data_IF_740017967790
#
_entry.id   IF_740017967790
#
_cell.length_a   1.000
_cell.length_b   1.000
_cell.length_c   1.000
_cell.angle_alpha   90.00
_cell.angle_beta   90.00
_cell.angle_gamma   90.00
#
_symmetry.space_group_name_H-M   'P 1'
#
loop_
_entity.id
_entity.type
_entity.pdbx_description
1 polymer ?
#
# COMPACT_ATOMS: atom_id res chain seq x y z
N UNK A 1 12.24 -7.30 -6.57
CA UNK A 1 11.16 -6.66 -6.28
C UNK A 1 10.55 -5.25 -6.34
N UNK A 2 10.11 -4.68 -6.56
CA UNK A 2 9.71 -2.91 -6.42
C UNK A 2 8.70 -2.75 -5.88
N UNK A 3 8.17 -1.81 -4.83
CA UNK A 3 6.83 -1.23 -4.68
C UNK A 3 6.84 0.18 -4.71
N UNK A 4 6.38 0.84 -4.91
CA UNK A 4 6.25 2.03 -5.19
C UNK A 4 4.64 2.51 -4.55
N UNK A 5 4.81 3.22 -3.07
CA UNK A 5 3.86 3.40 -2.67
C UNK A 5 3.44 4.84 -2.27
N UNK A 6 2.24 4.53 -2.74
CA UNK A 6 1.71 6.32 -2.57
C UNK A 6 0.32 6.34 -1.22
N UNK A 7 0.62 7.17 0.02
CA UNK A 7 -0.08 7.33 0.24
C UNK A 7 -1.79 8.36 0.33
N UNK A 8 -3.11 7.51 0.20
CA UNK A 8 -4.05 7.82 -0.19
C UNK A 8 -5.14 8.16 0.77
N UNK A 9 -5.77 8.94 0.72
CA UNK A 9 -7.36 9.21 1.24
C UNK A 9 -8.34 8.27 0.72
N UNK A 10 -8.35 8.24 -1.06
CA UNK A 10 -8.82 7.40 -1.39
C UNK A 10 -7.95 6.94 -2.83
N UNK A 11 -8.60 5.87 -3.20
CA UNK A 11 -7.80 5.71 -5.05
C UNK A 11 -9.00 4.31 -5.33
N UNK A 12 -8.70 4.12 -6.70
CA UNK A 12 -9.95 3.12 -7.55
C UNK A 12 -8.65 2.35 -8.48
N UNK A 13 -9.08 0.99 -8.85
CA UNK A 13 -8.73 1.13 -10.08
C UNK A 13 -9.67 0.61 -10.84
N UNK A 14 -9.74 1.20 -11.90
CA UNK A 14 -10.63 0.40 -13.41
C UNK A 14 -10.26 -0.01 -14.55
N UNK A 15 -10.80 -1.04 -14.65
CA UNK A 15 -10.45 -1.81 -15.95
C UNK A 15 -11.57 -1.52 -17.46
N UNK A 16 -11.64 -1.25 -18.36
CA UNK A 16 -12.92 -1.70 -19.42
C UNK A 16 -13.89 -1.11 -18.75
N UNK A 17 -13.50 0.56 -18.11
CA UNK A 17 -14.80 1.27 -17.52
C UNK A 17 -15.30 0.55 -16.00
N UNK A 18 -15.24 -0.46 -15.80
CA UNK A 18 -15.53 -0.92 -14.09
C UNK A 18 -14.50 -0.99 -13.71
N UNK A 19 -15.24 -0.43 -11.90
CA UNK A 19 -14.11 -0.70 -10.65
C UNK A 19 -13.34 -1.96 -10.40
N UNK A 20 -12.42 -2.16 -10.66
CA UNK A 20 -11.87 -3.74 -10.12
C UNK A 20 -11.17 -3.90 -8.78
N UNK A 21 -11.17 -2.38 -8.30
CA UNK A 21 -10.73 -2.71 -7.03
C UNK A 21 -11.00 -1.01 -6.51
N UNK A 22 -11.38 -0.58 -5.49
CA UNK A 22 -11.25 0.52 -4.55
C UNK A 22 -10.52 0.37 -2.69
N UNK A 23 -10.54 1.55 -2.62
CA UNK A 23 -9.82 1.79 -1.26
C UNK A 23 -10.55 3.24 -0.81
N UNK A 24 -10.74 3.27 0.52
CA UNK A 24 -10.56 4.82 1.24
C UNK A 24 -9.33 4.59 1.67
N UNK A 25 -9.26 5.67 2.91
CA UNK A 25 -7.59 5.91 3.50
C UNK A 25 -6.79 4.65 3.00
N UNK A 26 -5.40 4.76 2.75
CA UNK A 26 -4.57 3.61 3.04
C UNK A 26 -3.53 4.03 1.90
N UNK A 27 -2.55 2.84 1.45
CA UNK A 27 -1.66 3.00 0.60
C UNK A 27 -2.33 2.51 -0.83
N UNK A 28 -2.29 3.37 -2.07
CA UNK A 28 -1.70 2.58 -3.69
C UNK A 28 -0.41 2.18 -3.59
N UNK A 29 -0.18 1.10 -4.10
CA UNK A 29 1.15 -0.03 -4.06
C UNK A 29 1.23 -0.20 -5.64
N UNK A 30 2.27 -0.05 -6.71
CA UNK A 30 2.61 -0.27 -7.65
C UNK A 30 3.25 -1.27 -7.22
N UNK A 31 3.44 -2.78 -8.05
CA UNK A 31 4.17 -3.93 -7.74
C UNK A 31 5.12 -4.08 -8.95
N UNK A 32 6.70 -3.91 -9.04
CA UNK A 32 7.26 -4.41 -10.09
C UNK A 32 7.86 -6.17 -9.84
N UNK A 33 8.35 -6.70 -10.36
CA UNK A 33 8.31 -8.05 -10.22
C UNK A 33 9.39 -8.51 -11.12
N UNK A 34 10.40 -9.50 -10.62
CA UNK A 34 11.48 -9.43 -11.61
C UNK A 34 11.64 -11.13 -11.43
N UNK A 35 12.18 -11.73 -12.38
CA UNK A 35 12.47 -13.06 -12.30
C UNK A 35 13.35 -14.00 -11.31
N UNK A 36 14.43 -12.76 -10.35
CA UNK A 36 15.12 -13.43 -8.99
C UNK A 36 14.46 -13.13 -7.98
N UNK A 37 12.95 -12.28 -8.35
CA UNK A 37 12.39 -12.42 -6.80
C UNK A 37 12.01 -13.71 -6.29
N UNK A 38 11.60 -14.00 -4.95
CA UNK A 38 11.78 -15.41 -4.23
C UNK A 38 10.03 -14.79 -3.54
N UNK A 39 9.77 -15.83 -2.92
CA UNK A 39 8.42 -15.68 -1.69
C UNK A 39 9.14 -14.56 -0.26
N UNK A 40 10.66 -15.06 -0.42
CA UNK A 40 11.39 -14.91 1.22
C UNK A 40 11.23 -13.16 0.90
N UNK A 41 11.61 -12.72 -0.30
CA UNK A 41 11.91 -11.26 -0.69
C UNK A 41 10.26 -10.43 -0.61
N UNK A 42 9.51 -11.05 -0.94
CA UNK A 42 8.28 -10.75 -0.99
C UNK A 42 7.47 -10.32 0.44
N UNK A 43 7.69 -11.76 1.22
CA UNK A 43 7.05 -11.42 2.63
C UNK A 43 7.89 -10.77 3.57
N UNK A 44 9.31 -10.29 3.08
CA UNK A 44 9.95 -8.98 3.99
C UNK A 44 9.61 -7.49 3.51
N UNK A 45 9.22 -7.66 1.97
CA UNK A 45 8.64 -6.44 1.58
C UNK A 45 6.93 -6.12 2.32
N UNK A 46 6.49 -7.14 2.02
CA UNK A 46 5.10 -6.63 2.50
C UNK A 46 5.21 -6.56 4.21
N UNK A 47 6.10 -7.23 4.82
CA UNK A 47 6.24 -6.47 6.44
C UNK A 47 6.33 -5.18 6.75
N UNK A 48 7.32 -5.06 5.67
CA UNK A 48 7.95 -3.21 5.71
C UNK A 48 6.99 -2.45 5.12
N UNK A 49 6.03 -3.07 4.49
CA UNK A 49 4.81 -2.30 3.82
C UNK A 49 3.67 -1.56 4.94
N UNK A 50 3.46 -3.34 5.61
CA UNK A 50 2.50 -3.00 6.95
C UNK A 50 2.87 -2.15 8.17
N UNK A 51 4.14 -1.94 8.14
CA UNK A 51 4.43 -1.28 9.13
C UNK A 51 5.02 -0.16 8.88
N UNK A 52 5.08 0.53 8.21
CA UNK A 52 5.09 1.69 7.83
C UNK A 52 4.55 2.76 8.30
N UNK A 53 5.17 3.41 9.33
CA UNK A 53 4.41 4.79 10.10
C UNK A 53 4.72 5.91 9.51
N UNK A 54 3.66 5.96 8.64
CA UNK A 54 3.77 7.46 7.72
C UNK A 54 2.49 8.55 7.38
N UNK A 55 1.62 7.55 8.38
CA UNK A 55 -0.01 8.54 8.42
C UNK A 55 0.08 9.83 9.98
N UNK A 56 -0.34 10.58 9.91
CA UNK A 56 -0.19 11.72 10.73
C UNK A 56 -1.16 10.95 11.73
N UNK A 57 -0.48 11.34 13.18
CA UNK A 57 -1.19 11.22 14.42
C UNK A 57 -2.29 12.64 14.46
N UNK A 58 -2.16 12.94 15.99
CA UNK A 58 -3.10 13.77 16.44
C UNK A 58 -2.22 14.95 16.70
N UNK A 59 -0.88 15.19 16.08
CA UNK A 59 -0.13 16.32 16.76
C UNK A 59 0.40 16.32 15.13
N UNK A 60 0.01 15.97 14.31
CA UNK A 60 0.28 15.93 12.87
C UNK A 60 1.82 15.48 12.72
N UNK A 61 2.49 15.30 13.50
CA UNK A 61 3.66 14.51 13.05
C UNK A 61 3.45 12.48 12.44
N UNK A 62 4.19 12.34 11.83
CA UNK A 62 3.87 10.65 10.60
C UNK A 62 4.45 9.86 11.99
N UNK A 63 4.05 9.05 12.23
CA UNK A 63 3.66 8.32 13.54
C UNK A 63 2.81 6.95 13.43
N UNK A 64 1.62 7.16 12.46
CA UNK A 64 0.85 6.06 12.25
C UNK A 64 0.81 5.02 11.65
N UNK A 65 0.53 3.80 11.77
CA UNK A 65 0.86 2.58 10.59
C UNK A 65 -0.32 2.45 9.89
N UNK A 66 -0.83 1.64 9.11
CA UNK A 66 -1.46 1.37 8.45
C UNK A 66 -3.41 0.50 9.18
N UNK A 67 -2.46 -0.27 10.37
CA UNK A 67 -3.36 -0.80 10.98
C UNK A 67 -3.73 0.39 11.85
N UNK A 68 -3.16 1.14 12.45
CA UNK A 68 -3.44 2.37 13.41
C UNK A 68 -4.49 3.19 13.06
N UNK A 69 -4.75 3.69 11.12
CA UNK A 69 -5.69 3.75 10.85
C UNK A 69 -6.90 3.68 10.12
N UNK A 70 -6.78 2.55 10.59
CA UNK A 70 -8.18 1.32 9.91
C UNK A 70 -7.66 1.32 8.31
N UNK A 71 -6.82 1.59 7.86
CA UNK A 71 -6.03 1.44 6.43
C UNK A 71 -6.49 0.30 5.39
N UNK A 72 -6.40 0.61 4.63
CA UNK A 72 -6.74 -0.52 3.06
C UNK A 72 -5.46 -0.42 2.32
N UNK A 73 -5.31 -1.19 1.56
CA UNK A 73 -4.16 -1.55 0.60
C UNK A 73 -5.09 -1.99 -1.01
N UNK A 74 -4.41 -1.52 -1.80
CA UNK A 74 -5.09 -1.15 -3.19
C UNK A 74 -4.03 -1.48 -3.84
N UNK A 75 -3.46 -2.76 -4.34
CA UNK A 75 -2.20 -3.41 -4.97
C UNK A 75 -2.52 -3.50 -6.58
N UNK A 76 -1.26 -2.99 -7.44
CA UNK A 76 -1.71 -3.12 -8.72
C UNK A 76 -0.33 -3.45 -9.41
N UNK A 77 0.07 -4.88 -10.32
CA UNK A 77 0.93 -5.19 -10.43
C UNK A 77 0.83 -5.17 -11.98
#
# INVERSE_FOLDING_TARGET
MKFVIQRVSEAACRIDGKVSGEISRGFLVLIGISNEDTKEIADKMIKKLINMRIFDDENGKTNLDLASVGGELLLIS
#
